data_IF_408175110995
#
_entry.id   IF_408175110995
#
_cell.length_a   1.000
_cell.length_b   1.000
_cell.length_c   1.000
_cell.angle_alpha   90.00
_cell.angle_beta   90.00
_cell.angle_gamma   90.00
#
_symmetry.space_group_name_H-M   'P 1'
#
loop_
_entity.id
_entity.type
_entity.pdbx_description
1 polymer ?
#
# COMPACT_ATOMS: atom_id res chain seq x y z
N UNK A 1 7.49 -3.89 9.53
CA UNK A 1 8.20 -2.86 8.87
C UNK A 1 7.44 -1.98 8.05
N UNK A 2 7.90 -0.82 7.85
CA UNK A 2 6.86 0.24 7.25
C UNK A 2 7.28 0.94 6.03
N UNK A 3 5.90 0.89 5.19
CA UNK A 3 5.84 2.23 4.04
C UNK A 3 5.67 3.07 4.17
N UNK A 4 6.52 4.40 3.91
CA UNK A 4 6.21 5.88 3.70
C UNK A 4 5.19 5.85 2.02
N UNK A 5 4.50 6.29 2.15
CA UNK A 5 4.09 6.56 0.99
C UNK A 5 3.78 8.31 0.78
N UNK A 6 4.78 8.34 -0.50
CA UNK A 6 5.24 9.42 -0.68
C UNK A 6 4.67 10.85 -2.03
N UNK A 7 3.68 11.34 -1.70
CA UNK A 7 2.61 12.53 -2.77
C UNK A 7 3.94 13.36 -3.43
N UNK A 8 3.75 12.88 -4.80
CA UNK A 8 4.44 13.37 -5.75
C UNK A 8 3.61 14.83 -6.26
N UNK A 9 3.57 15.58 -5.72
CA UNK A 9 3.10 17.24 -5.61
C UNK A 9 3.80 18.37 -6.34
N UNK A 10 5.26 18.51 -6.09
CA UNK A 10 5.35 19.57 -6.69
C UNK A 10 6.65 19.40 -7.76
N UNK A 11 7.49 18.21 -7.41
CA UNK A 11 9.00 17.54 -8.36
C UNK A 11 8.81 16.85 -8.11
N UNK A 12 9.83 16.11 -8.92
CA UNK A 12 10.90 14.75 -8.91
C UNK A 12 11.53 14.94 -7.46
N UNK A 13 11.99 16.02 -7.64
CA UNK A 13 13.23 16.43 -7.11
C UNK A 13 13.06 16.31 -5.30
N UNK A 14 12.05 17.07 -4.97
CA UNK A 14 10.94 16.94 -3.20
C UNK A 14 10.69 15.77 -3.64
N UNK A 15 9.73 14.87 -4.12
CA UNK A 15 8.95 13.76 -3.78
C UNK A 15 10.68 12.66 -3.61
N UNK A 16 11.62 12.62 -4.16
CA UNK A 16 12.83 12.10 -4.03
C UNK A 16 13.63 12.47 -2.19
N UNK A 17 13.79 13.37 -2.37
CA UNK A 17 14.44 14.23 -0.89
C UNK A 17 13.44 13.36 0.22
N UNK A 18 12.10 13.36 0.05
CA UNK A 18 10.84 12.95 1.16
C UNK A 18 11.19 11.37 0.96
N UNK A 19 11.47 10.88 -0.03
CA UNK A 19 11.72 8.93 0.46
C UNK A 19 12.92 9.11 0.87
N UNK A 20 13.96 9.82 0.84
CA UNK A 20 15.82 9.44 1.68
C UNK A 20 15.25 9.88 2.41
N UNK A 21 14.61 10.95 3.14
CA UNK A 21 14.24 11.24 4.34
C UNK A 21 13.52 10.05 5.40
N UNK A 22 12.97 9.27 4.67
CA UNK A 22 11.88 8.59 5.08
C UNK A 22 12.39 6.85 5.42
N UNK A 23 13.64 7.02 4.41
CA UNK A 23 14.28 5.36 4.82
C UNK A 23 15.16 6.05 5.64
N UNK A 24 16.07 6.95 5.73
CA UNK A 24 17.12 7.36 7.26
C UNK A 24 16.07 7.28 8.61
N UNK A 25 14.78 7.83 8.57
CA UNK A 25 13.73 7.22 9.39
C UNK A 25 13.24 5.99 9.89
N UNK A 26 13.55 5.40 9.10
CA UNK A 26 13.16 3.95 9.22
C UNK A 26 12.71 2.82 8.43
N UNK A 27 12.00 3.72 7.17
CA UNK A 27 11.05 3.20 5.96
C UNK A 27 12.18 2.21 5.49
N UNK A 28 11.04 0.85 5.04
CA UNK A 28 11.58 -0.17 4.54
C UNK A 28 11.22 -0.32 3.00
N UNK A 29 10.44 0.31 2.64
CA UNK A 29 9.56 0.41 1.43
C UNK A 29 9.10 2.24 1.16
N UNK A 30 8.92 2.34 0.08
CA UNK A 30 8.53 3.66 -0.63
C UNK A 30 7.76 3.90 -1.28
N UNK A 31 6.27 4.17 -1.40
CA UNK A 31 5.57 4.32 -2.12
C UNK A 31 5.34 5.45 -3.02
N UNK A 32 5.64 5.70 -3.83
CA UNK A 32 5.67 6.66 -5.16
C UNK A 32 4.15 6.75 -5.46
N UNK A 33 3.53 7.92 -4.96
CA UNK A 33 1.90 8.41 -5.28
C UNK A 33 2.04 9.66 -6.31
N UNK A 34 1.59 8.98 -7.45
CA UNK A 34 1.76 10.05 -8.89
C UNK A 34 0.43 10.55 -8.95
N UNK A 35 -0.56 10.22 -8.61
CA UNK A 35 -1.63 10.63 -8.82
C UNK A 35 -1.96 12.09 -7.90
N UNK A 36 -0.83 12.85 -7.20
CA UNK A 36 -0.83 13.66 -6.50
C UNK A 36 -0.94 14.32 -7.55
N UNK A 37 0.27 14.04 -8.76
CA UNK A 37 1.16 15.26 -9.62
C UNK A 37 0.10 15.26 -11.06
N UNK A 38 -0.53 17.09 -11.07
CA UNK A 38 -1.27 17.40 -11.81
C UNK A 38 -0.88 17.02 -13.68
N UNK A 39 0.34 16.97 -14.07
CA UNK A 39 1.42 16.86 -15.17
C UNK A 39 1.77 15.37 -14.57
N UNK A 40 0.87 14.50 -14.23
CA UNK A 40 1.50 13.15 -14.14
C UNK A 40 2.24 12.19 -15.14
N UNK A 41 1.82 12.85 -16.87
CA UNK A 41 2.66 12.44 -18.06
C UNK A 41 3.52 13.08 -18.59
N UNK A 42 4.06 14.09 -17.85
CA UNK A 42 5.59 15.22 -17.67
C UNK A 42 6.87 14.08 -17.09
N UNK A 43 6.49 13.46 -15.96
CA UNK A 43 7.05 12.88 -15.00
C UNK A 43 8.18 11.85 -15.62
N UNK A 44 9.31 11.75 -15.06
CA UNK A 44 10.48 11.04 -15.92
C UNK A 44 9.94 9.90 -14.50
N UNK A 45 9.58 8.80 -14.89
CA UNK A 45 9.13 8.15 -13.57
C UNK A 45 10.33 6.71 -13.84
N UNK A 46 11.54 7.24 -14.64
CA UNK A 46 12.73 6.52 -14.46
C UNK A 46 13.49 6.73 -13.14
N UNK A 47 13.25 8.03 -12.74
CA UNK A 47 13.98 9.06 -11.78
C UNK A 47 13.60 8.53 -10.28
N UNK A 48 13.02 7.67 -10.22
CA UNK A 48 12.13 7.11 -8.73
C UNK A 48 12.63 5.90 -8.14
N UNK A 49 13.30 4.96 -9.21
CA UNK A 49 13.49 3.80 -9.48
C UNK A 49 14.80 3.30 -8.23
N UNK A 50 15.43 4.42 -8.22
CA UNK A 50 17.14 4.24 -8.07
C UNK A 50 17.11 5.54 -6.64
N UNK A 51 16.03 5.96 -6.73
CA UNK A 51 16.54 7.21 -5.81
C UNK A 51 16.45 7.07 -4.36
N UNK A 52 16.10 5.41 -3.82
CA UNK A 52 16.53 4.74 -2.60
C UNK A 52 17.00 3.84 -2.58
N UNK A 53 17.76 3.04 -1.47
CA UNK A 53 18.18 1.83 -1.47
C UNK A 53 17.13 1.20 -1.16
N UNK A 54 15.90 1.07 -0.72
CA UNK A 54 14.49 -0.35 -0.05
C UNK A 54 13.97 0.30 -1.48
N UNK A 55 13.05 -1.37 -1.73
CA UNK A 55 11.61 -1.69 -2.48
C UNK A 55 10.82 -0.04 -2.91
N UNK A 56 10.81 0.37 -4.21
CA UNK A 56 9.78 1.11 -4.67
C UNK A 56 8.45 0.43 -5.37
N UNK A 57 7.81 1.23 -4.43
CA UNK A 57 6.28 0.95 -5.11
C UNK A 57 5.43 2.00 -6.16
N UNK A 58 5.74 1.60 -7.52
CA UNK A 58 4.80 2.64 -7.76
C UNK A 58 3.60 2.67 -7.90
N UNK A 59 2.24 3.87 -7.41
CA UNK A 59 1.54 3.73 -7.38
C UNK A 59 0.17 5.10 -7.82
N UNK A 60 -0.74 4.70 -9.09
CA UNK A 60 -1.60 5.71 -9.13
C UNK A 60 -2.81 5.80 -9.10
N UNK A 61 -2.88 6.13 -7.52
CA UNK A 61 -4.43 5.63 -6.97
C UNK A 61 -5.69 6.05 -8.09
N UNK A 62 -6.53 5.35 -8.26
CA UNK A 62 -8.29 5.70 -9.10
C UNK A 62 -8.21 7.01 -7.74
N UNK A 63 -9.28 7.76 -7.93
CA UNK A 63 -9.98 8.55 -7.51
C UNK A 63 -11.39 8.07 -7.15
N UNK A 64 -11.92 7.04 -7.08
CA UNK A 64 -12.74 5.97 -6.63
C UNK A 64 -12.57 5.02 -5.45
N UNK A 65 -11.26 5.16 -4.92
CA UNK A 65 -10.22 4.67 -3.67
C UNK A 65 -9.55 5.84 -2.93
N UNK A 66 -9.56 7.40 -3.50
CA UNK A 66 -9.20 8.28 -2.86
C UNK A 66 -7.73 8.63 -3.65
N UNK A 67 -7.84 8.40 -4.52
CA UNK A 67 -6.81 9.46 -5.95
C UNK A 67 -7.01 10.63 -5.73
N UNK A 68 -5.70 11.43 -6.03
CA UNK A 68 -6.05 12.66 -6.23
C UNK A 68 -6.91 13.48 -7.56
N UNK A 69 -6.34 12.31 -8.18
CA UNK A 69 -5.91 12.93 -9.64
C UNK A 69 -7.21 12.50 -10.98
N UNK A 70 -8.36 13.06 -11.51
CA UNK A 70 -9.40 13.37 -12.12
C UNK A 70 -8.86 12.82 -13.43
N UNK A 71 -8.82 11.82 -14.01
CA UNK A 71 -8.60 10.91 -15.21
C UNK A 71 -9.20 9.79 -15.68
N UNK A 72 -9.57 10.00 -17.23
CA UNK A 72 -10.45 8.65 -17.67
C UNK A 72 -9.86 7.29 -17.79
N UNK A 73 -10.61 6.36 -17.41
CA UNK A 73 -10.19 4.54 -17.18
C UNK A 73 -9.31 4.67 -18.38
N UNK A 74 -9.55 4.65 -19.52
CA UNK A 74 -8.23 4.41 -20.79
C UNK A 74 -7.16 4.96 -21.02
N UNK A 75 -7.03 6.38 -20.48
CA UNK A 75 -5.74 7.26 -19.73
C UNK A 75 -5.04 6.60 -18.81
N UNK A 76 -5.82 6.26 -17.96
CA UNK A 76 -5.27 5.65 -16.54
C UNK A 76 -4.61 4.39 -16.84
N UNK A 77 -5.46 3.45 -17.86
CA UNK A 77 -4.76 2.00 -18.17
C UNK A 77 -3.57 2.15 -18.63
N UNK A 78 -3.67 3.11 -20.13
CA UNK A 78 -2.34 3.39 -20.61
C UNK A 78 -0.77 3.86 -19.41
N UNK A 79 -1.49 4.38 -18.59
CA UNK A 79 -0.61 4.96 -17.73
C UNK A 79 -0.19 3.55 -16.64
N UNK A 80 -1.10 2.95 -16.35
CA UNK A 80 -0.65 1.72 -15.76
C UNK A 80 0.45 0.55 -16.89
N UNK A 81 0.09 0.98 -17.90
CA UNK A 81 0.97 -0.15 -18.56
C UNK A 81 1.84 0.46 -18.99
N UNK A 82 2.61 1.94 -18.76
CA UNK A 82 3.88 1.99 -19.14
C UNK A 82 4.88 1.73 -17.64
N UNK A 83 4.17 1.58 -16.90
CA UNK A 83 4.97 1.41 -15.24
C UNK A 83 5.61 -0.18 -15.68
N UNK A 84 5.22 -0.53 -16.84
CA UNK A 84 5.77 -2.23 -16.64
C UNK A 84 7.13 -1.74 -17.65
N UNK A 85 7.07 -0.50 -18.34
CA UNK A 85 8.62 -0.21 -19.02
C UNK A 85 9.89 -0.07 -18.24
N UNK A 86 9.70 0.68 -16.80
CA UNK A 86 10.67 0.85 -15.83
C UNK A 86 10.50 0.00 -14.86
N UNK A 87 9.84 -1.12 -15.01
CA UNK A 87 10.30 -2.42 -14.04
C UNK A 87 10.40 -2.10 -12.39
N UNK A 88 9.44 -1.48 -11.81
CA UNK A 88 9.72 -1.20 -10.53
C UNK A 88 9.59 -2.51 -9.77
N UNK A 89 10.14 -2.29 -8.17
CA UNK A 89 9.84 -3.15 -7.54
C UNK A 89 8.13 -3.85 -7.35
N UNK A 90 7.62 -3.30 -6.93
CA UNK A 90 5.67 -3.33 -6.72
C UNK A 90 5.23 -2.38 -7.82
N UNK A 91 4.51 -2.78 -8.07
CA UNK A 91 3.13 -1.81 -8.82
C UNK A 91 1.88 -2.29 -7.63
N UNK A 92 1.67 -1.10 -7.36
CA UNK A 92 -0.05 -1.13 -6.76
C UNK A 92 -0.95 -0.42 -7.86
N UNK A 93 -2.20 -1.70 -7.95
CA UNK A 93 -3.14 -1.84 -8.79
C UNK A 93 -4.81 -2.23 -7.77
N UNK A 94 -5.80 -1.12 -8.01
CA UNK A 94 -7.06 -1.75 -7.34
C UNK A 94 -7.42 -2.84 -7.38
N UNK A 95 -8.00 -3.56 -7.03
CA UNK A 95 -9.30 -4.78 -7.67
C UNK A 95 -10.22 -4.18 -7.95
N UNK A 96 -10.95 -2.70 -8.27
CA UNK A 96 -11.64 -2.20 -8.82
C UNK A 96 -11.24 -1.78 -10.15
N UNK A 97 -10.12 -1.88 -10.46
CA UNK A 97 -9.89 -2.08 -11.91
C UNK A 97 -10.50 -3.33 -12.86
N UNK A 98 -11.09 -2.83 -14.35
CA UNK A 98 -12.04 -3.62 -14.95
C UNK A 98 -10.75 -5.00 -14.69
N UNK A 99 -11.42 -6.23 -14.97
CA UNK A 99 -11.18 -6.93 -14.74
C UNK A 99 -10.24 -8.05 -15.66
N UNK A 100 -10.52 -7.79 -17.18
CA UNK A 100 -9.92 -8.09 -18.45
C UNK A 100 -8.81 -7.45 -18.16
N UNK A 101 -8.99 -6.09 -18.53
CA UNK A 101 -7.35 -5.35 -18.17
C UNK A 101 -7.21 -5.75 -17.01
N UNK A 102 -7.15 -5.77 -15.99
CA UNK A 102 -6.35 -5.81 -14.87
C UNK A 102 -5.45 -7.55 -14.53
N UNK A 103 -6.51 -8.48 -15.53
CA UNK A 103 -6.01 -9.94 -15.75
C UNK A 103 -4.51 -9.51 -16.79
N UNK A 104 -4.78 -8.86 -17.90
CA UNK A 104 -3.72 -9.21 -18.84
C UNK A 104 -2.34 -8.17 -18.35
N UNK A 105 -2.80 -6.90 -17.39
CA UNK A 105 -2.27 -5.90 -17.22
C UNK A 105 -0.87 -6.87 -16.00
N UNK A 106 -1.79 -7.81 -15.42
CA UNK A 106 -0.70 -8.43 -14.26
C UNK A 106 0.17 -9.05 -14.95
N UNK A 107 -0.36 -9.88 -16.27
CA UNK A 107 0.46 -11.50 -16.75
C UNK A 107 1.70 -10.49 -17.00
N UNK A 108 0.98 -9.59 -17.91
CA UNK A 108 2.42 -8.78 -18.60
C UNK A 108 3.37 -8.47 -17.30
N UNK A 109 2.87 -8.14 -16.63
CA UNK A 109 4.26 -7.46 -15.42
C UNK A 109 4.73 -8.45 -14.72
N UNK A 110 3.94 -10.11 -14.63
CA UNK A 110 4.99 -10.77 -14.05
C UNK A 110 5.46 -11.49 -14.95
N UNK A 111 5.76 -11.54 -16.45
CA UNK A 111 6.44 -11.53 -17.48
C UNK A 111 7.58 -10.24 -17.35
N UNK A 112 7.26 -9.22 -16.79
CA UNK A 112 8.65 -8.59 -17.02
C UNK A 112 9.00 -8.55 -16.00
N UNK A 113 8.68 -9.88 -15.11
CA UNK A 113 9.62 -9.94 -13.61
C UNK A 113 8.95 -8.55 -12.43
N UNK A 114 7.98 -8.28 -12.36
CA UNK A 114 7.70 -7.01 -11.71
C UNK A 114 6.74 -7.67 -10.41
N UNK A 115 6.59 -7.11 -9.73
CA UNK A 115 5.67 -8.01 -8.48
C UNK A 115 4.55 -6.96 -8.08
N UNK A 116 2.88 -7.38 -7.75
CA UNK A 116 2.24 -6.50 -7.69
C UNK A 116 1.65 -6.28 -6.03
N UNK A 117 0.92 -5.24 -5.85
CA UNK A 117 0.22 -4.91 -4.92
C UNK A 117 -1.16 -5.12 -5.02
N UNK A 118 -2.16 -6.18 -4.96
CA UNK A 118 -3.76 -5.74 -5.29
C UNK A 118 -4.14 -5.04 -4.28
N UNK A 119 -4.53 -4.04 -4.14
CA UNK A 119 -5.51 -3.26 -3.17
C UNK A 119 -6.68 -3.09 -3.56
N UNK A 120 -7.52 -2.65 -2.28
CA UNK A 120 -8.98 -2.75 -2.26
C UNK A 120 -9.16 -1.51 -0.81
N UNK A 121 -9.67 -0.37 -1.18
CA UNK A 121 -10.22 -0.16 0.01
C UNK A 121 -11.51 0.08 0.14
N UNK A 122 -12.08 0.05 1.11
CA UNK A 122 -13.31 0.55 1.87
C UNK A 122 -13.36 1.84 2.23
N UNK A 123 -13.80 3.13 1.92
CA UNK A 123 -13.32 4.19 2.33
C UNK A 123 -14.79 4.79 3.42
N UNK A 124 -15.51 3.80 3.62
CA UNK A 124 -17.10 4.20 4.55
C UNK A 124 -17.01 3.10 5.46
N UNK A 125 -16.46 1.91 5.54
CA UNK A 125 -16.27 1.25 6.43
C UNK A 125 -15.76 -0.06 6.88
N UNK A 126 -15.62 -0.69 7.48
CA UNK A 126 -14.97 -1.66 7.94
C UNK A 126 -16.29 -3.47 7.41
N UNK A 127 -16.21 -4.05 6.02
CA UNK A 127 -17.22 -5.00 5.70
C UNK A 127 -16.89 -6.34 6.79
N UNK A 128 -17.96 -7.25 6.65
CA UNK A 128 -17.77 -8.60 7.76
C UNK A 128 -16.75 -9.04 6.89
N UNK A 129 -16.30 -9.73 7.70
CA UNK A 129 -15.02 -10.76 7.16
C UNK A 129 -15.37 -11.28 6.06
N UNK A 130 -16.48 -12.57 5.97
CA UNK A 130 -16.41 -13.21 4.90
C UNK A 130 -16.34 -12.37 3.76
N UNK A 131 -16.99 -11.07 3.62
CA UNK A 131 -16.97 -11.00 2.33
C UNK A 131 -15.60 -10.16 1.93
N UNK A 132 -14.86 -9.97 2.93
CA UNK A 132 -13.12 -9.46 2.73
C UNK A 132 -12.46 -10.68 2.24
N UNK A 133 -13.04 -11.99 2.73
CA UNK A 133 -12.30 -13.26 2.69
C UNK A 133 -12.56 -13.84 1.12
N UNK A 134 -13.99 -13.59 0.73
CA UNK A 134 -14.59 -13.43 -0.69
C UNK A 134 -13.76 -13.36 -2.09
N UNK A 135 -13.59 -11.58 -1.29
CA UNK A 135 -12.70 -10.35 -2.24
C UNK A 135 -11.51 -11.17 -2.89
N UNK A 136 -10.86 -11.97 -1.63
CA UNK A 136 -9.53 -11.92 -1.58
C UNK A 136 -9.64 -13.61 -2.85
N UNK A 137 -10.48 -14.11 -2.53
CA UNK A 137 -10.40 -15.28 -2.94
C UNK A 137 -10.83 -15.40 -4.37
N UNK A 138 -11.41 -13.98 -5.25
CA UNK A 138 -11.50 -13.56 -6.31
C UNK A 138 -10.33 -13.24 -6.73
N UNK A 139 -9.04 -12.47 -6.22
CA UNK A 139 -7.69 -11.89 -6.61
C UNK A 139 -6.86 -12.68 -6.49
N UNK A 140 -7.13 -13.87 -5.58
CA UNK A 140 -5.97 -14.94 -5.73
C UNK A 140 -6.47 -16.25 -7.44
N UNK A 141 -7.36 -15.74 -8.12
CA UNK A 141 -7.40 -16.22 -9.04
C UNK A 141 -6.63 -15.71 -10.51
N UNK A 142 -6.12 -14.12 -9.67
CA UNK A 142 -5.00 -13.31 -11.10
C UNK A 142 -3.30 -14.53 -11.22
N UNK A 143 -3.13 -14.48 -11.69
CA UNK A 143 -1.58 -15.22 -11.82
C UNK A 143 -0.59 -14.28 -11.52
N UNK A 144 -0.40 -14.37 -9.55
CA UNK A 144 0.19 -14.20 -8.83
C UNK A 144 0.46 -14.91 -7.40
N UNK A 145 1.72 -14.93 -7.43
CA UNK A 145 2.81 -15.36 -6.36
C UNK A 145 2.66 -14.70 -4.86
N UNK A 146 2.52 -15.52 -3.98
CA UNK A 146 1.64 -15.29 -2.47
C UNK A 146 3.27 -15.80 -1.69
N UNK A 147 3.99 -15.96 -2.18
CA UNK A 147 5.10 -16.64 -1.27
C UNK A 147 5.82 -15.02 -1.14
N UNK A 148 6.73 -15.79 0.32
CA UNK A 148 7.02 -14.53 1.04
C UNK A 148 8.13 -13.62 -0.16
N UNK A 149 7.89 -12.53 0.42
CA UNK A 149 8.71 -11.59 -0.64
C UNK A 149 8.36 -11.34 -2.29
N UNK A 150 7.55 -11.80 -2.80
CA UNK A 150 6.25 -12.06 -3.98
C UNK A 150 5.43 -10.89 -3.94
N UNK A 151 4.26 -11.18 -4.65
CA UNK A 151 2.80 -10.28 -4.94
C UNK A 151 1.83 -10.39 -3.54
N UNK A 152 1.61 -9.22 -3.60
CA UNK A 152 0.39 -8.76 -2.16
C UNK A 152 -0.52 -8.24 -2.56
N UNK A 153 -1.52 -8.81 -1.34
CA UNK A 153 -2.99 -8.17 -1.58
C UNK A 153 -3.09 -7.06 -0.16
N UNK A 154 -3.49 -6.30 -0.44
CA UNK A 154 -3.79 -5.07 0.17
C UNK A 154 -5.58 -4.82 0.80
N UNK A 155 -5.98 -5.13 1.77
CA UNK A 155 -6.99 -4.70 2.38
C UNK A 155 -7.09 -3.50 3.23
N UNK A 156 -7.93 -2.57 2.72
CA UNK A 156 -7.72 -1.08 3.75
C UNK A 156 -9.58 -1.06 3.96
N UNK A 157 -9.67 -1.02 5.17
CA UNK A 157 -11.15 -0.68 5.46
C UNK A 157 -11.42 0.62 6.22
N UNK A 158 -12.20 1.37 6.63
CA UNK A 158 -12.58 2.33 7.43
C UNK A 158 -13.13 2.26 8.80
N UNK A 159 -12.45 2.28 10.01
CA UNK A 159 -13.07 1.95 11.35
C UNK A 159 -14.14 2.91 11.06
N UNK A 160 -15.37 2.58 11.82
CA UNK A 160 -16.56 3.29 12.30
C UNK A 160 -16.60 2.41 13.92
N UNK A 161 -16.49 1.74 14.16
CA UNK A 161 -16.13 1.25 15.54
C UNK A 161 -15.23 0.67 15.98
N UNK A 162 -14.48 1.10 17.06
CA UNK A 162 -13.27 0.46 17.57
C UNK A 162 -13.08 -1.12 17.47
N UNK A 163 -13.85 -1.64 17.48
CA UNK A 163 -13.85 -3.55 17.39
C UNK A 163 -13.96 -3.59 15.63
N UNK A 164 -13.55 -2.43 15.07
CA UNK A 164 -13.31 -2.80 13.43
C UNK A 164 -11.73 -2.85 13.52
N UNK A 165 -10.65 -2.63 13.88
CA UNK A 165 -9.62 -2.70 14.45
C UNK A 165 -9.09 -4.10 15.07
N UNK A 166 -9.70 -4.79 16.19
CA UNK A 166 -9.60 -6.21 16.50
C UNK A 166 -10.19 -6.65 15.68
N UNK A 167 -11.11 -6.76 14.63
CA UNK A 167 -11.34 -7.81 13.58
C UNK A 167 -10.33 -7.49 12.63
N UNK A 168 -10.05 -6.42 11.98
CA UNK A 168 -8.86 -7.02 10.97
C UNK A 168 -7.35 -7.11 11.43
N UNK A 169 -7.33 -6.98 12.94
CA UNK A 169 -6.03 -7.95 13.46
C UNK A 169 -5.91 -9.17 13.27
N UNK A 170 -7.28 -9.79 13.52
CA UNK A 170 -7.47 -11.18 14.07
C UNK A 170 -7.56 -11.44 12.77
N UNK A 171 -8.25 -10.82 11.57
CA UNK A 171 -7.83 -11.40 10.02
C UNK A 171 -6.37 -11.25 9.80
N UNK A 172 -5.63 -10.30 10.23
CA UNK A 172 -4.48 -10.05 10.02
C UNK A 172 -3.48 -11.54 10.26
N UNK A 173 -3.58 -12.02 11.84
CA UNK A 173 -2.89 -12.86 12.18
C UNK A 173 -3.40 -14.43 11.78
N UNK A 174 -4.83 -14.53 11.45
CA UNK A 174 -5.37 -15.70 10.22
C UNK A 174 -4.38 -16.06 9.27
N UNK A 175 -4.73 -14.69 8.50
CA UNK A 175 -3.53 -15.08 6.70
C UNK A 175 -1.93 -15.30 6.99
N UNK A 176 -1.34 -14.63 8.18
CA UNK A 176 0.08 -15.09 8.79
C UNK A 176 -0.13 -16.72 8.45
N UNK A 177 -1.01 -17.41 9.78
CA UNK A 177 -0.58 -18.64 9.90
C UNK A 177 -1.09 -19.29 8.31
N UNK A 178 -1.67 -18.94 7.53
CA UNK A 178 -1.89 -19.65 6.21
C UNK A 178 -0.49 -19.25 5.00
N UNK A 179 0.26 -18.67 5.51
CA UNK A 179 1.48 -18.12 4.66
C UNK A 179 1.06 -17.05 3.47
N UNK A 180 -0.13 -16.02 3.43
CA UNK A 180 -0.35 -15.10 2.73
C UNK A 180 0.05 -13.72 3.03
N UNK A 181 0.21 -13.39 1.70
CA UNK A 181 1.06 -11.91 1.74
C UNK A 181 -0.03 -11.30 1.81
N UNK A 182 -0.54 -10.50 3.14
CA UNK A 182 -1.11 -9.75 3.20
C UNK A 182 -0.51 -8.40 4.02
N UNK A 183 -1.44 -6.73 3.42
CA UNK A 183 -1.26 -5.50 4.18
C UNK A 183 -3.10 -5.64 4.77
N UNK A 184 -3.24 -5.07 5.64
CA UNK A 184 -4.47 -4.60 6.18
C UNK A 184 -4.35 -3.95 7.58
N UNK A 185 -5.03 -3.07 7.76
CA UNK A 185 -5.89 -2.14 8.26
C UNK A 185 -6.64 -1.60 8.41
N UNK A 186 -7.07 -0.88 9.44
CA UNK A 186 -8.29 0.27 9.07
C UNK A 186 -7.80 1.93 9.07
N UNK A 187 -8.38 3.17 8.18
CA UNK A 187 -8.34 4.49 7.98
C UNK A 187 -9.57 5.14 8.88
N UNK A 188 -8.78 6.05 9.11
CA UNK A 188 -9.60 6.93 10.00
C UNK A 188 -8.71 7.05 11.23
N UNK A 189 -9.23 8.05 12.14
CA UNK A 189 -8.96 8.55 13.90
C UNK A 189 -8.88 7.19 14.45
N UNK A 190 -9.82 6.33 14.48
CA UNK A 190 -10.03 5.11 15.06
C UNK A 190 -9.30 3.90 14.25
N UNK A 191 -8.67 4.36 13.39
CA UNK A 191 -8.27 3.03 12.61
C UNK A 191 -6.62 2.96 13.70
N UNK A 192 -6.05 3.67 14.13
CA UNK A 192 -4.77 3.91 14.19
C UNK A 192 -4.12 3.43 14.81
N UNK A 193 -4.66 1.78 15.47
CA UNK A 193 -4.35 0.96 16.32
C UNK A 193 -4.42 -0.13 15.33
N UNK A 194 -5.18 -0.61 14.52
CA UNK A 194 -5.10 -1.28 14.03
C UNK A 194 -3.79 -1.41 12.74
N UNK A 195 -3.34 -0.32 12.33
CA UNK A 195 -2.35 0.62 11.67
C UNK A 195 -0.80 0.26 12.31
N UNK A 196 -0.88 0.53 13.63
CA UNK A 196 0.36 0.47 14.28
C UNK A 196 0.41 -0.64 14.40
N UNK A 197 -0.22 -1.58 14.88
CA UNK A 197 -0.37 -3.30 15.28
C UNK A 197 0.12 -3.92 14.13
N UNK A 198 -0.74 -3.82 13.13
CA UNK A 198 -0.85 -4.61 11.71
C UNK A 198 0.51 -5.69 11.11
N UNK A 199 1.87 -4.77 11.32
CA UNK A 199 3.07 -5.59 11.37
C UNK A 199 3.27 -6.86 12.43
N UNK A 200 3.04 -6.48 13.60
CA UNK A 200 3.38 -7.35 14.50
C UNK A 200 2.05 -8.57 14.54
N UNK A 201 0.70 -8.17 13.78
CA UNK A 201 -0.10 -9.09 13.57
C UNK A 201 0.48 -10.27 12.22
N UNK A 202 1.15 -9.58 11.64
CA UNK A 202 1.73 -10.35 10.39
C UNK A 202 1.31 -9.93 9.05
N UNK A 203 1.14 -8.24 9.01
CA UNK A 203 1.09 -7.92 8.00
C UNK A 203 2.59 -7.56 7.52
N UNK A 204 2.43 -7.65 5.72
CA UNK A 204 4.26 -7.54 5.51
C UNK A 204 4.49 -6.19 5.84
N UNK A 205 3.42 -5.46 5.80
CA UNK A 205 4.35 -3.79 6.46
C UNK A 205 2.87 -2.79 6.43
N UNK A 206 2.89 -1.91 7.12
CA UNK A 206 1.74 -0.91 7.13
C UNK A 206 2.30 0.80 6.98
N UNK A 207 1.91 1.65 6.36
CA UNK A 207 1.87 2.52 5.77
C UNK A 207 2.05 3.78 6.91
N UNK A 208 2.58 4.75 6.72
CA UNK A 208 3.09 5.64 7.67
C UNK A 208 3.50 7.22 6.53
N UNK A 209 3.17 8.23 6.66
CA UNK A 209 3.56 9.50 6.24
C UNK A 209 4.82 10.27 6.47
N UNK A 210 5.16 11.15 5.53
CA UNK A 210 6.56 12.14 5.55
C UNK A 210 5.60 13.32 5.45
N UNK A 211 5.83 14.26 5.87
CA UNK A 211 5.90 15.49 6.05
C UNK A 211 4.18 15.66 6.61
N UNK A 212 3.27 16.56 6.06
CA UNK A 212 1.92 16.89 6.64
C UNK A 212 0.93 16.05 6.36
N UNK A 213 -0.08 15.76 7.04
CA UNK A 213 -0.78 14.56 7.03
C UNK A 213 -1.80 14.61 5.89
N UNK A 214 -1.98 13.91 4.83
CA UNK A 214 -2.84 13.67 3.63
C UNK A 214 -4.02 13.29 3.80
N UNK A 215 -4.21 12.38 5.10
CA UNK A 215 -5.74 11.50 5.03
C UNK A 215 -5.65 11.65 6.44
N UNK A 216 -6.93 11.25 7.08
CA UNK A 216 -7.09 11.36 8.77
C UNK A 216 -6.74 9.91 8.63
N UNK A 217 -5.97 10.29 9.64
CA UNK A 217 -5.19 8.66 10.67
C UNK A 217 -3.93 8.32 9.70
N UNK A 218 -3.18 9.29 9.02
CA UNK A 218 -2.31 8.58 8.74
C UNK A 218 -1.38 9.52 10.10
N UNK A 219 -0.12 8.64 10.32
CA UNK A 219 0.66 9.31 11.30
C UNK A 219 1.93 9.26 10.32
N UNK A 220 2.78 10.01 11.09
CA UNK A 220 4.24 10.51 10.96
C UNK A 220 5.41 9.33 11.25
N UNK A 221 6.25 9.19 10.13
CA UNK A 221 7.55 7.99 10.64
C UNK A 221 7.57 7.41 11.49
N UNK A 222 8.16 9.07 12.28
CA UNK A 222 8.88 8.82 13.30
C UNK A 222 7.87 9.12 14.92
N UNK A 223 6.76 9.15 14.55
CA UNK A 223 5.23 8.54 15.48
C UNK A 223 5.10 7.02 15.59
N UNK A 224 4.92 6.22 14.60
CA UNK A 224 4.64 5.55 14.30
C UNK A 224 6.21 4.98 14.67
N UNK A 225 7.18 5.13 14.59
CA UNK A 225 7.88 4.19 14.89
C UNK A 225 8.28 3.72 16.78
N UNK A 226 8.25 5.27 17.34
CA UNK A 226 8.00 5.65 18.57
C UNK A 226 7.00 4.45 19.01
N UNK A 227 5.95 4.80 18.54
CA UNK A 227 4.49 3.75 18.98
C UNK A 227 4.83 2.52 18.75
N UNK A 228 5.56 1.83 17.40
CA UNK A 228 6.17 0.81 17.86
C UNK A 228 7.40 0.43 18.42
N UNK A 229 7.81 0.72 18.85
CA UNK A 229 9.23 0.16 19.55
C UNK A 229 8.07 0.00 20.98
N UNK A 230 7.31 1.09 21.55
CA UNK A 230 7.02 0.86 22.73
C UNK A 230 5.76 -0.45 23.08
N UNK A 231 5.16 -1.27 21.66
CA UNK A 231 4.55 -1.88 21.56
C UNK A 231 5.59 -3.42 21.92
N UNK A 232 6.53 -2.87 21.13
CA UNK A 232 7.59 -3.79 21.29
C UNK A 232 8.32 -4.36 22.83
N UNK A 233 8.66 -3.33 23.15
CA UNK A 233 9.22 -2.95 24.15
C UNK A 233 8.52 -4.04 25.49
N UNK A 234 6.77 -3.38 25.50
CA UNK A 234 6.09 -3.71 26.64
C UNK A 234 5.50 -5.59 26.31
N UNK A 235 5.81 -5.95 25.16
CA UNK A 235 5.28 -7.45 24.57
C UNK A 235 6.60 -8.42 25.55
N UNK A 236 7.73 -7.73 25.01
CA UNK A 236 9.30 -8.45 25.79
C UNK A 236 9.44 -8.44 27.00
N UNK A 237 8.24 -7.40 27.39
CA UNK A 237 8.53 -7.26 29.29
C UNK A 237 7.66 -8.33 29.95
N UNK A 238 6.65 -8.81 29.28
CA UNK A 238 5.48 -9.34 29.37
C UNK A 238 6.34 -11.08 29.47
N UNK A 239 6.91 -11.83 28.65
CA UNK A 239 7.94 -12.99 28.36
C UNK A 239 8.83 -13.27 29.56
#
# INVERSE_FOLDING_TARGET
MICVAIPVIQSEEEAIRQAKEAVILGAKYVEYRFDFFENYDQLNYAKFLHSVDVPVIFTFRASCEGGMALIDVGKRQRLLLSFLDFKPDYIDVEWSTEKLFLMDFVRKGKEAGIKFIISWHDMEKTPPLPQIEETIEQIKQLPLDFSPGNDIVKIVTTAVDFRDNINILRFCKSARAGNFQLITFCMGQMGIVSRVLAPSMGAVFSYASIGEKTTAGQIHISDFMDMYELYQNACESIL
#
